data_IF_404808318076
#
_entry.id   IF_404808318076
#
_cell.length_a   1.000
_cell.length_b   1.000
_cell.length_c   1.000
_cell.angle_alpha   90.00
_cell.angle_beta   90.00
_cell.angle_gamma   90.00
#
_symmetry.space_group_name_H-M   'P 1'
#
loop_
_entity.id
_entity.type
_entity.pdbx_description
1 polymer ?
#
# COMPACT_ATOMS: atom_id res chain seq x y z
N UNK A 1 25.11 -13.92 28.82
CA UNK A 1 23.76 -13.99 28.26
C UNK A 1 23.04 -12.84 29.50
N UNK A 2 22.65 -11.56 28.79
CA UNK A 2 21.90 -10.89 29.88
C UNK A 2 20.06 -10.51 30.00
N UNK A 3 20.11 -10.94 31.04
CA UNK A 3 18.83 -10.95 31.47
C UNK A 3 17.66 -9.72 31.20
N UNK A 4 17.11 -9.54 30.75
CA UNK A 4 15.70 -8.46 30.55
C UNK A 4 14.64 -8.61 31.11
N UNK A 5 13.79 -7.48 31.74
CA UNK A 5 12.44 -7.46 32.21
C UNK A 5 11.71 -7.18 31.52
N UNK A 6 10.49 -7.68 30.88
CA UNK A 6 9.23 -7.10 30.05
C UNK A 6 9.20 -5.92 30.04
N UNK A 7 8.93 -4.68 31.25
CA UNK A 7 9.42 -3.25 30.74
C UNK A 7 10.46 -2.73 29.97
N UNK A 8 11.89 -3.54 30.17
CA UNK A 8 13.36 -3.48 29.61
C UNK A 8 12.86 -2.86 27.93
N UNK A 9 12.01 -4.28 27.55
CA UNK A 9 12.04 -4.37 25.81
C UNK A 9 10.79 -3.47 25.79
N UNK A 10 10.01 -3.64 26.07
CA UNK A 10 9.25 -2.47 26.02
C UNK A 10 9.39 -1.12 26.10
N UNK A 11 9.75 -0.39 26.54
CA UNK A 11 10.05 0.92 26.75
C UNK A 11 11.14 1.00 25.77
N UNK A 12 12.05 0.33 25.05
CA UNK A 12 12.88 0.55 24.16
C UNK A 12 12.23 0.98 22.78
N UNK A 13 10.96 0.27 22.91
CA UNK A 13 10.40 0.49 21.09
C UNK A 13 9.05 1.14 21.75
N UNK A 14 9.12 2.11 23.14
CA UNK A 14 8.01 2.83 23.60
C UNK A 14 6.45 2.43 23.52
N UNK A 15 6.68 0.83 23.12
CA UNK A 15 5.26 -0.13 23.57
C UNK A 15 4.88 -0.40 25.17
N UNK A 16 3.57 -1.39 25.15
CA UNK A 16 3.14 -1.81 26.32
C UNK A 16 4.23 -2.80 26.92
N UNK A 17 4.21 -3.60 28.28
CA UNK A 17 4.62 -4.68 28.58
C UNK A 17 3.45 -5.74 27.82
N UNK A 18 2.37 -5.45 27.81
CA UNK A 18 1.59 -6.08 27.35
C UNK A 18 1.48 -6.58 25.83
N UNK A 19 1.95 -5.49 25.50
CA UNK A 19 2.04 -5.89 23.41
C UNK A 19 3.37 -7.03 23.39
N UNK A 20 4.51 -6.60 24.72
CA UNK A 20 5.13 -7.87 24.03
C UNK A 20 5.60 -9.48 25.20
N UNK A 21 4.22 -9.39 25.17
CA UNK A 21 3.73 -10.77 26.42
C UNK A 21 2.53 -11.07 24.81
N UNK A 22 2.04 -10.19 24.03
CA UNK A 22 1.13 -10.51 23.42
C UNK A 22 1.73 -11.33 21.85
N UNK A 23 3.31 -10.49 21.76
CA UNK A 23 3.98 -10.61 20.54
C UNK A 23 4.51 -12.43 20.87
N UNK A 24 5.38 -12.65 21.98
CA UNK A 24 5.47 -13.75 22.74
C UNK A 24 4.86 -15.04 22.50
N UNK A 25 2.94 -14.74 22.88
CA UNK A 25 1.97 -15.43 22.95
C UNK A 25 1.76 -15.81 21.21
N UNK A 26 2.01 -14.83 20.40
CA UNK A 26 1.43 -14.86 18.98
C UNK A 26 2.88 -15.49 18.23
N UNK A 27 3.95 -16.05 18.62
CA UNK A 27 5.08 -16.59 17.97
C UNK A 27 5.91 -15.54 17.10
N UNK A 28 5.91 -14.20 16.95
CA UNK A 28 6.58 -13.15 16.72
C UNK A 28 8.31 -13.07 17.59
N UNK A 29 8.04 -13.50 18.57
CA UNK A 29 9.19 -13.32 19.25
C UNK A 29 9.50 -14.81 19.94
N UNK A 30 10.54 -15.29 20.13
CA UNK A 30 10.94 -16.72 21.10
C UNK A 30 10.37 -16.95 22.11
N UNK A 31 9.78 -18.11 22.73
CA UNK A 31 9.20 -18.20 23.82
C UNK A 31 10.23 -17.67 25.39
N UNK A 32 9.35 -16.93 26.07
CA UNK A 32 10.29 -16.65 27.26
C UNK A 32 10.20 -18.29 28.45
N UNK A 33 11.83 -17.62 28.67
CA UNK A 33 11.86 -18.71 30.06
C UNK A 33 11.05 -18.46 31.00
N UNK A 34 11.21 -19.26 32.21
CA UNK A 34 10.46 -18.98 33.34
C UNK A 34 11.28 -19.31 34.87
N UNK A 35 11.15 -18.21 35.17
CA UNK A 35 11.67 -18.13 36.85
C UNK A 35 11.00 -19.49 37.29
N UNK A 36 11.74 -19.76 38.44
CA UNK A 36 10.53 -20.60 39.37
C UNK A 36 9.31 -20.43 40.08
N UNK A 37 9.47 -19.29 40.05
CA UNK A 37 8.41 -18.29 40.83
C UNK A 37 7.44 -17.69 39.50
N UNK A 38 7.58 -18.29 38.26
CA UNK A 38 6.70 -18.16 37.40
C UNK A 38 6.57 -17.39 36.38
N UNK A 39 8.00 -16.40 36.43
CA UNK A 39 7.83 -14.88 35.83
C UNK A 39 8.88 -15.27 34.68
N UNK A 40 8.31 -14.46 33.51
CA UNK A 40 9.14 -14.60 32.24
C UNK A 40 10.29 -13.50 32.08
N UNK A 41 11.37 -14.96 31.62
CA UNK A 41 13.10 -14.39 31.90
C UNK A 41 13.37 -14.17 30.07
N UNK A 42 13.28 -12.90 29.60
CA UNK A 42 13.76 -11.98 28.29
C UNK A 42 15.27 -11.83 28.69
N UNK A 43 16.13 -11.93 26.92
CA UNK A 43 17.15 -11.99 27.02
C UNK A 43 17.28 -11.20 25.50
N UNK A 44 18.49 -10.99 25.13
CA UNK A 44 19.47 -9.90 24.22
C UNK A 44 18.85 -10.40 22.94
N UNK A 45 18.61 -11.95 22.59
CA UNK A 45 17.62 -13.02 21.95
C UNK A 45 16.48 -12.60 21.49
N UNK A 46 15.38 -12.10 22.66
CA UNK A 46 14.24 -11.60 22.17
C UNK A 46 13.63 -9.93 22.33
N UNK A 47 14.85 -9.43 22.67
CA UNK A 47 15.29 -7.92 22.31
C UNK A 47 15.84 -7.65 20.74
N UNK A 48 16.81 -8.96 20.57
CA UNK A 48 16.95 -8.66 18.33
C UNK A 48 15.38 -9.14 17.42
N UNK A 49 14.67 -10.26 18.04
CA UNK A 49 13.84 -10.86 17.64
C UNK A 49 12.63 -9.72 18.02
N UNK A 50 12.79 -8.98 18.45
CA UNK A 50 11.28 -7.70 18.86
C UNK A 50 11.39 -6.67 18.44
N UNK A 51 13.08 -6.05 18.08
CA UNK A 51 13.38 -5.12 17.07
C UNK A 51 13.09 -5.90 15.38
N UNK A 52 13.46 -6.72 15.43
CA UNK A 52 13.68 -7.27 13.88
C UNK A 52 11.99 -7.63 13.22
N UNK A 53 10.76 -8.01 14.48
CA UNK A 53 9.68 -7.52 13.92
C UNK A 53 8.99 -6.31 13.98
N UNK A 54 9.45 -5.39 14.91
CA UNK A 54 9.01 -4.17 15.16
C UNK A 54 9.82 -3.48 13.26
N UNK A 55 10.67 -3.49 13.08
CA UNK A 55 10.99 -3.68 12.01
C UNK A 55 10.60 -3.50 10.54
N UNK A 56 9.99 -4.95 10.60
CA UNK A 56 9.32 -5.66 9.79
C UNK A 56 7.56 -4.88 9.33
N UNK A 57 7.39 -4.73 10.55
CA UNK A 57 6.18 -3.83 9.95
C UNK A 57 5.28 -2.44 9.59
N UNK A 58 6.45 -1.83 9.57
CA UNK A 58 6.57 -0.19 8.44
C UNK A 58 6.54 -0.89 7.12
N UNK A 59 7.54 -2.24 6.62
CA UNK A 59 8.26 -2.67 5.53
C UNK A 59 6.78 -3.52 5.14
N UNK A 60 6.42 -4.00 5.55
CA UNK A 60 5.56 -5.21 4.91
C UNK A 60 4.28 -5.34 5.36
N UNK A 61 4.12 -4.61 6.66
CA UNK A 61 2.74 -5.10 7.36
C UNK A 61 2.38 -5.95 8.44
N UNK A 62 1.82 -6.01 9.29
CA UNK A 62 1.71 -6.77 10.84
C UNK A 62 1.49 -8.04 10.02
N UNK A 63 0.51 -8.51 9.31
CA UNK A 63 0.54 -10.22 8.73
C UNK A 63 1.94 -10.44 8.20
N UNK A 64 2.60 -10.03 7.19
CA UNK A 64 3.79 -10.51 6.58
C UNK A 64 4.94 -10.64 7.79
N UNK A 65 5.10 -9.58 8.48
CA UNK A 65 5.67 -9.44 9.49
C UNK A 65 5.74 -10.88 10.39
N UNK A 66 4.58 -10.78 11.08
CA UNK A 66 4.17 -12.72 11.78
C UNK A 66 4.50 -13.22 10.98
N UNK A 67 4.20 -13.69 9.31
CA UNK A 67 4.69 -15.08 8.87
C UNK A 67 5.80 -15.10 8.61
N UNK A 68 7.04 -13.77 8.63
CA UNK A 68 7.96 -14.16 8.46
C UNK A 68 9.15 -14.30 9.94
N UNK A 69 8.67 -13.79 11.08
CA UNK A 69 9.14 -14.18 11.97
C UNK A 69 8.53 -15.88 12.65
N UNK A 70 7.56 -16.17 12.42
CA UNK A 70 7.14 -17.72 12.36
C UNK A 70 8.42 -18.33 11.29
N UNK A 71 7.93 -18.34 10.47
CA UNK A 71 9.00 -19.10 9.58
C UNK A 71 10.70 -19.10 9.67
N UNK A 72 10.81 -17.83 10.38
CA UNK A 72 12.22 -18.06 10.90
C UNK A 72 12.58 -19.08 12.57
N UNK A 73 11.64 -18.99 13.56
CA UNK A 73 11.42 -19.88 14.31
C UNK A 73 11.47 -21.28 13.93
N UNK A 74 10.70 -21.48 13.18
CA UNK A 74 10.21 -22.95 12.18
C UNK A 74 11.42 -22.91 11.85
N UNK A 75 12.57 -22.88 11.48
CA UNK A 75 13.44 -23.28 10.36
C UNK A 75 13.45 -23.30 9.30
N UNK A 76 12.73 -22.73 8.52
CA UNK A 76 11.68 -22.31 7.12
C UNK A 76 12.85 -21.18 6.88
N UNK A 77 13.57 -20.72 6.66
CA UNK A 77 14.02 -19.95 6.54
C UNK A 77 14.13 -19.38 4.56
N UNK A 78 13.68 -20.11 3.80
CA UNK A 78 13.84 -20.46 2.57
C UNK A 78 12.32 -19.44 2.45
N UNK A 79 11.55 -19.77 3.04
CA UNK A 79 10.00 -19.39 3.13
C UNK A 79 9.94 -17.76 4.03
N UNK A 80 10.64 -17.42 4.70
CA UNK A 80 10.85 -16.31 5.35
C UNK A 80 11.47 -15.26 3.70
N UNK A 81 12.61 -15.49 3.33
CA UNK A 81 13.04 -15.38 2.13
C UNK A 81 12.01 -14.81 1.11
N UNK A 82 11.29 -15.67 0.42
CA UNK A 82 10.03 -16.09 -0.16
C UNK A 82 8.98 -14.80 0.02
N UNK A 83 8.72 -14.67 1.51
CA UNK A 83 7.80 -13.56 1.46
C UNK A 83 8.16 -11.87 1.82
N UNK A 84 9.64 -12.35 1.63
CA UNK A 84 10.40 -10.86 1.92
C UNK A 84 10.47 -10.13 0.46
N UNK A 85 10.47 -11.37 -0.77
CA UNK A 85 11.03 -11.00 -1.98
C UNK A 85 9.65 -10.43 -2.68
N UNK A 86 8.61 -11.32 -2.00
CA UNK A 86 7.13 -10.61 -2.48
C UNK A 86 6.41 -9.61 -2.51
N UNK A 87 7.45 -9.12 -1.01
CA UNK A 87 7.05 -7.84 -0.80
C UNK A 87 7.93 -6.75 -1.06
N UNK A 88 9.72 -7.07 -1.58
CA UNK A 88 9.80 -6.16 -3.13
C UNK A 88 9.08 -6.36 -4.79
N UNK A 89 8.87 -7.60 -4.69
CA UNK A 89 8.01 -7.30 -5.91
C UNK A 89 6.84 -6.63 -5.89
N UNK A 90 6.17 -6.48 -4.76
CA UNK A 90 4.98 -5.61 -4.62
C UNK A 90 4.92 -3.76 -4.53
N UNK A 91 6.19 -3.60 -3.94
CA UNK A 91 6.76 -2.18 -4.08
C UNK A 91 7.32 -1.80 -5.31
N UNK A 92 7.73 -2.68 -6.09
CA UNK A 92 8.50 -2.32 -7.21
C UNK A 92 6.98 -2.01 -8.15
N UNK A 93 6.38 -2.77 -8.52
CA UNK A 93 4.83 -2.61 -8.81
C UNK A 93 4.34 -1.34 -8.79
N UNK A 94 3.80 -1.19 -7.16
CA UNK A 94 3.56 0.02 -7.08
C UNK A 94 4.42 1.28 -7.33
N UNK A 95 5.73 0.99 -7.53
CA UNK A 95 6.34 2.23 -7.94
C UNK A 95 6.41 2.18 -10.09
N UNK A 96 5.87 1.72 -10.40
CA UNK A 96 5.85 1.45 -11.82
C UNK A 96 4.39 1.85 -12.06
N UNK A 97 3.12 1.28 -11.26
CA UNK A 97 2.34 2.26 -11.22
C UNK A 97 2.10 3.61 -11.08
N UNK A 98 2.74 4.09 -10.15
CA UNK A 98 2.66 5.33 -9.85
C UNK A 98 3.11 6.11 -10.82
N UNK A 99 4.76 6.12 -11.80
CA UNK A 99 5.28 5.98 -12.80
C UNK A 99 4.58 6.06 -14.27
N UNK A 100 3.69 5.17 -14.30
CA UNK A 100 2.75 4.77 -15.39
C UNK A 100 1.51 6.19 -15.35
N UNK A 101 0.84 6.75 -14.02
CA UNK A 101 -0.06 7.80 -13.75
C UNK A 101 0.41 8.46 -13.87
N UNK A 102 1.54 9.19 -13.36
CA UNK A 102 2.66 10.49 -14.09
C UNK A 102 2.54 10.50 -14.96
N UNK A 103 3.06 9.79 -16.01
CA UNK A 103 2.76 9.91 -17.56
C UNK A 103 1.45 10.51 -18.12
N UNK A 104 1.00 9.83 -17.55
CA UNK A 104 -0.78 9.84 -18.22
C UNK A 104 -0.77 11.13 -17.48
N UNK A 105 -0.90 11.57 -16.26
CA UNK A 105 -1.47 13.04 -16.00
C UNK A 105 -0.54 13.94 -16.66
N UNK A 106 0.95 13.75 -16.81
CA UNK A 106 1.37 14.72 -17.96
C UNK A 106 1.06 15.11 -19.02
N UNK A 107 0.65 13.89 -19.76
CA UNK A 107 0.17 13.44 -21.00
C UNK A 107 -1.35 15.05 -21.35
N UNK A 108 -2.07 14.76 -19.94
CA UNK A 108 -3.28 15.50 -19.59
C UNK A 108 -2.95 16.96 -19.48
N UNK A 109 -1.78 17.31 -18.95
CA UNK A 109 -1.80 18.36 -18.80
C UNK A 109 -0.67 19.45 -19.46
N UNK A 110 -0.35 18.59 -20.07
CA UNK A 110 1.24 19.63 -21.71
C UNK A 110 0.34 19.58 -22.37
N UNK A 111 -0.81 19.88 -22.65
CA UNK A 111 -1.96 20.91 -24.11
C UNK A 111 -1.59 21.94 -24.01
N UNK A 112 -0.98 22.23 -25.13
CA UNK A 112 0.01 24.02 -24.90
C UNK A 112 -1.20 25.18 -25.08
N UNK A 113 -0.99 25.70 -23.90
CA UNK A 113 -1.50 27.22 -24.22
C UNK A 113 -2.60 27.73 -25.29
N UNK A 114 -3.96 27.79 -24.62
CA UNK A 114 -4.76 28.69 -25.06
C UNK A 114 -5.07 28.53 -23.72
N UNK A 115 -5.90 30.09 -22.73
CA UNK A 115 -6.99 30.00 -21.97
C UNK A 115 -8.14 29.21 -22.59
N UNK A 116 -9.14 28.37 -21.76
CA UNK A 116 -10.19 27.83 -22.25
C UNK A 116 -11.24 28.84 -22.46
N UNK A 117 -11.29 29.11 -23.88
CA UNK A 117 -12.70 29.74 -24.37
C UNK A 117 -13.55 28.08 -23.73
N UNK A 118 -14.58 28.55 -23.25
CA UNK A 118 -15.39 27.67 -22.61
C UNK A 118 -16.02 26.70 -23.42
N UNK A 119 -15.78 24.98 -23.56
CA UNK A 119 -16.24 24.16 -24.57
C UNK A 119 -17.61 24.81 -25.15
N UNK A 120 -17.65 24.82 -26.30
CA UNK A 120 -18.60 24.75 -27.08
C UNK A 120 -18.81 23.36 -26.96
N UNK A 121 -18.80 22.25 -26.02
CA UNK A 121 -19.41 21.10 -25.94
C UNK A 121 -20.14 20.82 -24.96
N UNK A 122 -21.02 19.88 -25.29
CA UNK A 122 -22.17 19.91 -24.18
C UNK A 122 -21.56 19.57 -22.56
N UNK A 123 -22.23 20.28 -21.64
CA UNK A 123 -22.25 20.30 -20.49
C UNK A 123 -22.16 19.15 -19.72
N UNK A 124 -22.79 17.75 -20.61
CA UNK A 124 -22.68 16.76 -19.92
C UNK A 124 -23.08 15.38 -21.24
N UNK A 125 -22.24 14.73 -20.97
CA UNK A 125 -22.66 13.61 -21.71
C UNK A 125 -23.30 11.98 -21.18
N UNK A 126 -24.05 11.42 -22.18
CA UNK A 126 -24.70 10.05 -21.85
C UNK A 126 -23.49 9.19 -22.17
N UNK A 127 -23.87 7.52 -22.00
CA UNK A 127 -22.86 6.67 -21.32
C UNK A 127 -22.54 5.76 -22.97
N UNK A 128 -23.38 6.34 -23.65
CA UNK A 128 -23.05 5.99 -25.28
C UNK A 128 -22.35 7.11 -25.67
N UNK A 129 -22.47 8.31 -25.46
CA UNK A 129 -20.82 9.18 -25.78
C UNK A 129 -19.69 9.19 -24.88
N UNK A 130 -19.83 9.00 -24.26
CA UNK A 130 -18.63 8.83 -23.24
C UNK A 130 -17.74 7.44 -23.82
N UNK A 131 -18.74 6.27 -23.90
CA UNK A 131 -18.28 5.14 -24.45
C UNK A 131 -17.46 5.30 -25.78
N UNK A 132 -18.10 6.00 -27.14
CA UNK A 132 -17.96 6.27 -28.16
C UNK A 132 -16.44 7.06 -28.55
N UNK A 133 -16.49 8.16 -27.12
CA UNK A 133 -15.30 9.33 -26.76
C UNK A 133 -14.07 8.06 -26.79
N UNK A 134 -14.30 7.33 -25.73
CA UNK A 134 -13.34 6.17 -25.27
C UNK A 134 -12.70 5.27 -26.00
N UNK A 135 -13.40 4.88 -26.91
CA UNK A 135 -13.73 3.89 -27.70
C UNK A 135 -13.50 2.41 -27.03
N UNK A 136 -14.61 2.57 -25.70
CA UNK A 136 -14.65 1.41 -25.05
C UNK A 136 -16.59 1.23 -25.32
N UNK A 137 -17.03 0.38 -24.94
CA UNK A 137 -18.32 -0.45 -24.73
C UNK A 137 -18.77 -0.14 -23.76
N UNK A 138 -20.39 0.77 -23.82
CA UNK A 138 -21.15 1.15 -22.61
C UNK A 138 -21.36 -0.01 -21.33
N UNK A 139 -20.74 -1.07 -21.55
CA UNK A 139 -21.30 -2.29 -20.92
C UNK A 139 -19.49 -2.02 -19.83
N UNK A 140 -18.24 -1.74 -20.67
CA UNK A 140 -17.50 -1.52 -19.76
C UNK A 140 -17.10 -0.16 -18.64
N UNK A 141 -18.56 1.04 -19.34
CA UNK A 141 -18.54 2.04 -18.31
C UNK A 141 -19.38 1.89 -17.45
N UNK A 142 -20.44 0.92 -17.89
CA UNK A 142 -21.30 0.18 -16.75
C UNK A 142 -20.56 -0.75 -15.84
N UNK A 143 -19.60 -1.30 -16.19
CA UNK A 143 -18.41 -2.00 -14.97
C UNK A 143 -17.39 -1.64 -14.22
N UNK A 144 -16.96 -0.02 -14.89
CA UNK A 144 -16.09 0.79 -14.45
C UNK A 144 -17.20 1.65 -12.71
N UNK A 145 -18.74 1.76 -13.02
CA UNK A 145 -19.46 2.51 -12.10
C UNK A 145 -19.44 0.93 -10.91
N UNK A 146 -19.73 0.15 -11.34
CA UNK A 146 -19.60 -1.49 -10.54
C UNK A 146 -18.34 -0.89 -9.71
N UNK A 147 -17.35 -0.65 -10.08
CA UNK A 147 -16.30 -1.05 -9.21
C UNK A 147 -15.49 0.47 -8.64
N UNK A 148 -16.65 1.20 -8.77
CA UNK A 148 -16.68 2.84 -8.31
C UNK A 148 -15.53 3.61 -8.94
N UNK A 149 -15.09 3.15 -10.03
CA UNK A 149 -14.28 4.15 -11.08
C UNK A 149 -14.82 5.14 -11.54
N UNK A 150 -16.72 5.03 -11.87
CA UNK A 150 -16.74 6.26 -12.35
C UNK A 150 -18.40 5.98 -11.00
N UNK A 151 -19.06 7.59 -11.03
CA UNK A 151 -20.12 8.02 -9.96
C UNK A 151 -20.59 8.66 -10.59
N UNK A 152 -21.75 8.44 -11.61
CA UNK A 152 -22.46 9.56 -13.09
C UNK A 152 -23.62 10.01 -11.68
N UNK A 153 -23.93 11.04 -12.02
CA UNK A 153 -25.17 11.76 -11.16
C UNK A 153 -26.77 10.74 -12.18
N UNK A 154 -27.58 10.58 -11.89
CA UNK A 154 -29.19 10.24 -12.38
C UNK A 154 -29.87 11.77 -13.04
N UNK A 155 -29.90 11.97 -13.76
CA UNK A 155 -31.28 12.68 -14.71
C UNK A 155 -32.53 12.64 -13.73
N UNK A 156 -33.06 13.49 -12.68
CA UNK A 156 -35.00 13.45 -11.90
C UNK A 156 -35.74 13.07 -12.64
N UNK A 157 -35.49 13.95 -14.09
CA UNK A 157 -36.67 13.83 -14.99
C UNK A 157 -36.88 12.17 -15.98
N UNK A 158 -35.25 11.46 -16.26
CA UNK A 158 -35.49 10.73 -17.15
C UNK A 158 -35.00 9.53 -16.83
N UNK A 159 -34.24 9.79 -15.76
CA UNK A 159 -33.80 8.83 -14.78
C UNK A 159 -32.30 7.91 -15.45
N UNK A 160 -31.82 8.77 -16.83
CA UNK A 160 -30.87 8.40 -17.49
C UNK A 160 -29.39 8.86 -16.53
N UNK A 161 -28.43 8.31 -16.81
CA UNK A 161 -26.79 8.50 -16.69
C UNK A 161 -26.71 10.02 -16.94
N UNK A 162 -25.74 10.88 -16.26
CA UNK A 162 -25.37 11.82 -16.58
C UNK A 162 -24.10 11.99 -16.50
N UNK A 163 -22.90 12.22 -17.40
CA UNK A 163 -21.50 12.18 -16.93
C UNK A 163 -21.14 13.87 -17.09
N UNK A 164 -20.75 14.13 -16.21
CA UNK A 164 -19.93 15.90 -16.46
C UNK A 164 -18.29 15.54 -16.82
N UNK A 165 -17.85 16.89 -16.65
CA UNK A 165 -16.63 16.79 -17.09
C UNK A 165 -15.86 16.39 -16.06
N UNK A 166 -15.80 16.22 -14.88
CA UNK A 166 -15.04 15.46 -13.59
C UNK A 166 -15.38 13.61 -13.97
N UNK A 167 -16.37 13.17 -14.64
CA UNK A 167 -16.61 11.44 -14.57
C UNK A 167 -15.68 11.52 -15.82
N UNK A 168 -16.38 12.36 -16.50
CA UNK A 168 -14.97 12.55 -18.01
C UNK A 168 -13.50 12.08 -17.77
N UNK A 169 -12.56 13.10 -17.12
CA UNK A 169 -11.71 12.94 -16.37
C UNK A 169 -11.17 11.82 -16.20
N UNK A 170 -12.20 11.05 -15.06
CA UNK A 170 -12.10 10.06 -14.11
C UNK A 170 -12.04 8.80 -14.85
N UNK A 171 -12.66 8.45 -16.21
CA UNK A 171 -13.17 7.51 -17.27
C UNK A 171 -11.87 7.58 -18.00
N UNK A 172 -11.46 8.75 -18.64
CA UNK A 172 -10.03 8.82 -19.03
C UNK A 172 -8.69 8.45 -18.19
N UNK A 173 -8.70 8.83 -17.29
CA UNK A 173 -7.70 8.06 -16.08
C UNK A 173 -7.72 6.26 -16.26
N UNK A 174 -8.93 6.67 -15.60
CA UNK A 174 -9.22 4.68 -15.91
C UNK A 174 -9.05 4.08 -17.27
N UNK A 175 -8.98 4.89 -18.26
CA UNK A 175 -8.63 4.05 -19.55
C UNK A 175 -7.14 3.82 -19.64
N UNK A 176 -6.55 5.03 -20.11
CA UNK A 176 -5.01 4.98 -19.88
C UNK A 176 -4.46 3.95 -18.81
N UNK A 177 -4.58 3.74 -17.87
CA UNK A 177 -4.36 3.00 -16.31
C UNK A 177 -4.79 1.72 -17.52
N UNK A 178 -5.48 1.29 -17.47
CA UNK A 178 -6.58 -0.40 -18.33
C UNK A 178 -5.43 -0.23 -19.27
N UNK A 179 -4.88 0.28 -20.44
CA UNK A 179 -4.47 0.10 -21.07
C UNK A 179 -2.67 -0.10 -20.66
N UNK A 180 -2.51 0.50 -19.55
CA UNK A 180 -1.12 -0.15 -19.01
C UNK A 180 -1.38 -1.51 -18.50
N UNK A 181 -2.49 -2.18 -18.66
CA UNK A 181 -2.38 -3.62 -17.96
C UNK A 181 -3.23 -3.43 -16.28
N UNK A 182 -2.81 -2.28 -15.65
CA UNK A 182 -3.25 -2.18 -14.55
C UNK A 182 -4.92 -2.94 -13.99
N UNK A 183 -5.23 -3.90 -12.83
CA UNK A 183 -6.68 -4.25 -12.99
C UNK A 183 -7.68 -3.20 -12.27
N UNK A 184 -8.84 -3.53 -12.24
CA UNK A 184 -10.15 -2.70 -12.07
C UNK A 184 -9.80 -2.15 -10.66
N UNK A 185 -9.49 -2.96 -10.05
CA UNK A 185 -9.80 -2.58 -8.86
C UNK A 185 -8.59 -2.06 -7.64
N UNK A 186 -7.45 -2.02 -8.64
CA UNK A 186 -6.49 -0.83 -8.38
C UNK A 186 -6.60 0.68 -9.32
N UNK A 187 -6.89 0.44 -10.31
CA UNK A 187 -7.73 1.55 -11.27
C UNK A 187 -8.94 2.83 -9.96
N UNK A 188 -9.85 1.96 -9.63
CA UNK A 188 -10.93 2.31 -9.09
C UNK A 188 -9.96 3.25 -7.42
N UNK A 189 -9.33 2.43 -7.09
CA UNK A 189 -8.06 3.36 -5.73
C UNK A 189 -7.66 4.52 -6.42
N UNK A 190 -7.27 4.42 -7.20
CA UNK A 190 -6.39 5.47 -7.99
C UNK A 190 -7.27 7.03 -8.18
N UNK A 191 -8.55 6.38 -8.77
CA UNK A 191 -9.17 7.30 -9.31
C UNK A 191 -9.98 8.06 -8.42
N UNK A 192 -10.44 7.55 -6.87
CA UNK A 192 -10.95 7.57 -5.94
C UNK A 192 -10.28 8.84 -5.02
N UNK A 193 -8.83 8.35 -4.89
CA UNK A 193 -7.86 9.22 -4.50
C UNK A 193 -7.86 10.50 -5.12
N UNK A 194 -7.77 10.56 -6.32
CA UNK A 194 -7.82 11.35 -7.49
C UNK A 194 -9.05 12.58 -7.21
N UNK A 195 -10.13 11.52 -7.05
CA UNK A 195 -11.38 12.29 -6.96
C UNK A 195 -11.58 13.59 -6.13
N UNK A 196 -11.19 12.23 -4.81
CA UNK A 196 -11.23 13.24 -3.01
C UNK A 196 -10.13 14.82 -3.14
N UNK A 197 -9.43 14.72 -3.51
CA UNK A 197 -8.63 15.67 -4.02
C UNK A 197 -8.83 17.24 -4.48
N UNK A 198 -9.92 17.10 -5.46
CA UNK A 198 -10.54 18.13 -6.37
C UNK A 198 -9.87 18.89 -6.80
N UNK A 199 -8.92 18.36 -8.36
CA UNK A 199 -8.32 19.23 -9.20
C UNK A 199 -6.97 18.84 -9.12
N UNK A 200 -6.49 19.24 -10.45
CA UNK A 200 -5.15 18.95 -10.98
C UNK A 200 -3.94 19.09 -9.81
N UNK A 201 -3.72 20.29 -9.38
CA UNK A 201 -2.73 20.50 -8.24
C UNK A 201 -2.54 19.48 -7.40
N UNK A 202 -3.92 19.06 -6.62
CA UNK A 202 -4.43 18.20 -5.65
C UNK A 202 -4.24 17.03 -6.52
N UNK A 203 -4.03 16.07 -7.37
CA UNK A 203 -3.60 15.29 -8.08
C UNK A 203 -2.16 15.26 -7.98
N UNK A 204 -1.62 16.68 -8.21
CA UNK A 204 0.01 16.43 -8.30
C UNK A 204 0.45 16.41 -6.94
N UNK A 205 -0.40 16.84 -5.98
CA UNK A 205 0.02 16.41 -4.62
C UNK A 205 -0.30 15.10 -3.82
N UNK A 206 -1.01 14.82 -4.41
CA UNK A 206 -1.61 13.14 -4.14
C UNK A 206 -0.60 12.17 -4.61
N UNK A 207 -0.05 12.28 -5.76
CA UNK A 207 1.19 11.60 -6.68
C UNK A 207 2.34 11.40 -5.89
N UNK A 208 2.79 13.05 -5.19
CA UNK A 208 3.86 13.28 -4.44
C UNK A 208 3.64 12.85 -2.76
N UNK A 209 2.59 12.60 -2.45
CA UNK A 209 2.76 11.88 -1.22
C UNK A 209 2.37 10.06 -1.42
N UNK A 210 2.29 9.82 -2.44
CA UNK A 210 2.18 7.89 -3.21
C UNK A 210 3.92 8.24 -2.82
N UNK A 211 4.23 8.68 -3.78
CA UNK A 211 5.63 8.64 -4.12
C UNK A 211 6.62 8.96 -2.24
N UNK A 212 6.51 9.18 -1.77
CA UNK A 212 6.74 9.46 -0.60
C UNK A 212 6.73 8.12 0.58
N UNK A 213 5.38 7.82 0.65
CA UNK A 213 4.95 6.76 0.86
C UNK A 213 5.93 5.46 0.64
N UNK A 214 5.90 5.49 -0.99
CA UNK A 214 6.66 4.12 -1.63
C UNK A 214 8.77 4.41 -1.18
N UNK A 215 8.48 5.17 -1.03
CA UNK A 215 10.09 5.42 -0.80
C UNK A 215 10.66 5.45 0.83
N UNK A 216 9.54 5.68 1.73
CA UNK A 216 9.36 5.88 3.37
C UNK A 216 9.52 4.16 3.29
N UNK A 217 8.25 3.06 2.86
CA UNK A 217 8.29 2.12 2.79
C UNK A 217 9.52 1.20 2.37
N UNK A 218 10.22 1.99 0.92
CA UNK A 218 11.60 1.36 0.56
C UNK A 218 12.73 1.32 1.43
N UNK A 219 12.54 2.58 2.51
CA UNK A 219 13.64 2.59 3.71
C UNK A 219 13.70 1.70 4.92
N UNK A 220 12.00 1.83 4.91
CA UNK A 220 11.63 0.84 5.99
C UNK A 220 12.22 -1.10 5.51
N UNK A 221 12.00 -1.44 4.50
CA UNK A 221 12.72 -2.46 4.10
C UNK A 221 13.99 -2.49 4.00
N UNK A 222 14.69 -1.90 3.82
CA UNK A 222 16.12 -1.91 4.00
C UNK A 222 16.46 -1.98 5.85
N UNK A 223 15.74 -1.17 6.52
CA UNK A 223 16.02 -1.24 7.91
C UNK A 223 15.80 -2.52 8.20
N UNK A 224 14.43 -3.28 7.84
CA UNK A 224 14.39 -4.08 8.01
C UNK A 224 15.30 -5.24 8.29
N UNK A 225 16.01 -5.58 6.82
CA UNK A 225 16.36 -6.48 6.42
C UNK A 225 17.97 -6.46 7.35
N UNK A 226 18.06 -5.48 7.60
CA UNK A 226 19.49 -5.10 8.49
C UNK A 226 19.13 -5.74 9.94
N UNK A 227 17.82 -5.52 10.65
CA UNK A 227 17.44 -6.13 11.97
C UNK A 227 17.21 -7.33 11.72
N UNK A 228 16.56 -8.03 10.74
CA UNK A 228 16.36 -9.52 10.60
C UNK A 228 17.90 -10.02 10.50
N UNK A 229 18.96 -9.39 9.69
CA UNK A 229 20.32 -10.00 9.55
C UNK A 229 21.25 -9.90 10.33
N UNK A 230 20.81 -8.93 11.58
CA UNK A 230 21.16 -8.94 13.32
C UNK A 230 20.49 -9.88 14.13
N UNK A 231 19.63 -9.91 13.98
CA UNK A 231 18.67 -11.42 14.44
C UNK A 231 18.86 -12.79 14.13
N UNK A 232 19.01 -13.14 12.88
CA UNK A 232 19.83 -14.46 12.13
C UNK A 232 20.73 -14.60 12.97
N UNK A 233 21.94 -13.46 12.96
CA UNK A 233 23.56 -13.72 13.72
C UNK A 233 23.53 -14.29 15.49
N UNK A 234 22.35 -13.60 15.88
CA UNK A 234 22.22 -13.74 17.19
C UNK A 234 21.14 -15.00 17.68
N UNK A 235 20.30 -15.62 16.52
CA UNK A 235 19.80 -16.76 16.63
C UNK A 235 20.89 -18.10 16.47
N UNK A 236 21.82 -17.74 15.81
CA UNK A 236 22.65 -18.49 15.00
C UNK A 236 24.22 -18.07 14.93
N UNK A 237 24.65 -18.24 16.14
CA UNK A 237 26.41 -17.46 16.33
C UNK A 237 27.51 -18.51 15.52
N UNK A 238 27.17 -19.26 15.46
CA UNK A 238 28.20 -20.21 15.01
C UNK A 238 28.19 -20.85 13.64
N UNK A 239 26.98 -20.74 13.30
CA UNK A 239 26.81 -20.64 11.80
C UNK A 239 26.56 -21.92 10.66
#
# INVERSE_FOLDING_TARGET
MITLRPADLARRHGISTQAVRNYERDGFIPRADRTPSGYRIFTEVHAAALHAYLSLVPAYGYAAAGQIMHALHDDELDRALTIIDRGHGRLLRDRDTLAAVRTAVGHLTAEPGTPPEPPAGPETWIIGELAHRLDVTPATLRKWESVGILAPERDPRTGYRVFHASDVRDAELAHLLRRGGYPLEHIATVVRQVRSAGGTDALAASLDDWHRKLTAQGVAMLKAAASLDHYLTVLDPDG
#
